data_IF_553844993407
#
_entry.id   IF_553844993407
#
_cell.length_a   1.000
_cell.length_b   1.000
_cell.length_c   1.000
_cell.angle_alpha   90.00
_cell.angle_beta   90.00
_cell.angle_gamma   90.00
#
_symmetry.space_group_name_H-M   'P 1'
#
loop_
_entity.id
_entity.type
_entity.pdbx_description
1 polymer ?
#
# COMPACT_ATOMS: atom_id res chain seq x y z
N UNK A 1 -46.17 -6.21 -0.10
CA UNK A 1 -45.54 -6.54 -0.97
C UNK A 1 -44.24 -5.58 -0.59
N UNK A 2 -44.19 -4.53 -0.95
CA UNK A 2 -43.60 -3.11 -0.85
C UNK A 2 -42.63 -3.00 -0.16
N UNK A 3 -42.99 -3.01 1.26
CA UNK A 3 -42.25 -3.20 2.59
C UNK A 3 -40.98 -4.26 2.44
N UNK A 4 -41.79 -5.71 2.46
CA UNK A 4 -40.74 -6.76 2.02
C UNK A 4 -39.58 -6.86 1.27
N UNK A 5 -39.74 -6.26 0.11
CA UNK A 5 -38.58 -5.73 -1.23
C UNK A 5 -37.03 -5.03 -0.35
N UNK A 6 -37.98 -3.77 0.35
CA UNK A 6 -37.44 -3.13 0.76
C UNK A 6 -36.23 -3.74 2.02
N UNK A 7 -37.16 -4.41 2.60
CA UNK A 7 -35.83 -4.87 3.95
C UNK A 7 -35.24 -5.43 3.65
N UNK A 8 -35.51 -6.56 2.38
CA UNK A 8 -34.11 -7.54 1.50
C UNK A 8 -33.11 -6.80 1.33
N UNK A 9 -33.46 -5.57 0.34
CA UNK A 9 -32.58 -4.31 -0.52
C UNK A 9 -31.58 -4.10 0.85
N UNK A 10 -32.28 -3.71 1.93
CA UNK A 10 -31.35 -2.70 2.83
C UNK A 10 -30.29 -4.08 3.75
N UNK A 11 -30.87 -5.00 3.75
CA UNK A 11 -30.16 -6.23 4.58
C UNK A 11 -28.99 -6.97 3.63
N UNK A 12 -29.42 -6.85 2.19
CA UNK A 12 -28.38 -7.19 1.22
C UNK A 12 -27.38 -5.93 1.00
N UNK A 13 -27.92 -4.47 0.98
CA UNK A 13 -26.41 -3.80 1.43
C UNK A 13 -26.11 -3.37 2.54
N UNK A 14 -26.84 -3.81 3.69
CA UNK A 14 -25.73 -4.12 4.82
C UNK A 14 -24.52 -5.17 4.56
N UNK A 15 -25.31 -6.35 4.28
CA UNK A 15 -24.12 -7.41 4.10
C UNK A 15 -22.87 -7.04 3.05
N UNK A 16 -23.18 -6.65 1.92
CA UNK A 16 -22.51 -6.22 1.36
C UNK A 16 -21.24 -5.19 0.92
N UNK A 17 -22.25 -4.26 2.01
CA UNK A 17 -21.03 -2.89 2.17
C UNK A 17 -19.94 -3.50 3.24
N UNK A 18 -19.84 -4.34 4.09
CA UNK A 18 -19.07 -5.04 4.65
C UNK A 18 -17.88 -5.34 3.66
N UNK A 19 -18.15 -5.91 2.44
CA UNK A 19 -17.24 -6.56 1.80
C UNK A 19 -16.33 -5.85 1.04
N UNK A 20 -14.71 -5.57 1.45
CA UNK A 20 -13.93 -4.78 0.53
C UNK A 20 -13.04 -5.36 -0.65
N UNK A 21 -12.68 -4.35 -1.70
CA UNK A 21 -12.55 -4.81 -2.94
C UNK A 21 -11.36 -4.30 -2.76
N UNK A 22 -9.70 -5.42 -2.82
CA UNK A 22 -8.68 -4.76 -3.64
C UNK A 22 -8.47 -4.52 -4.45
N UNK A 23 -7.57 -2.98 -4.15
CA UNK A 23 -8.08 -2.24 -6.02
C UNK A 23 -6.54 -2.05 -5.87
N UNK A 24 -5.58 -2.71 -5.55
CA UNK A 24 -3.97 -2.91 -5.51
C UNK A 24 -3.92 -4.06 -5.90
N UNK A 25 -2.72 -4.20 -7.28
CA UNK A 25 -2.62 -5.23 -8.11
C UNK A 25 -0.40 -5.72 -7.33
N UNK A 26 -0.93 -6.95 -7.43
CA UNK A 26 0.63 -7.56 -6.79
C UNK A 26 1.37 -6.89 -5.28
N UNK A 27 0.31 -6.93 -4.32
CA UNK A 27 1.47 -6.17 -3.55
C UNK A 27 2.30 -7.05 -2.76
N UNK A 28 1.95 -8.35 -2.95
CA UNK A 28 2.88 -9.31 -2.54
C UNK A 28 3.95 -9.64 -3.73
N UNK A 29 3.81 -8.76 -4.39
CA UNK A 29 5.12 -8.48 -5.54
C UNK A 29 5.61 -10.18 -6.04
N UNK A 30 4.75 -11.53 -5.81
CA UNK A 30 5.10 -12.59 -6.55
C UNK A 30 5.20 -11.99 -8.34
N UNK A 31 4.44 -11.43 -8.99
CA UNK A 31 4.11 -11.20 -10.66
C UNK A 31 5.11 -10.18 -11.16
N UNK A 32 5.07 -10.12 -12.28
CA UNK A 32 6.21 -8.93 -12.83
C UNK A 32 5.39 -7.74 -13.26
N UNK A 33 4.12 -7.31 -13.13
CA UNK A 33 4.16 -5.78 -12.89
C UNK A 33 3.09 -5.24 -12.23
N UNK A 34 2.48 -3.90 -12.20
CA UNK A 34 1.55 -3.64 -11.28
C UNK A 34 2.06 -2.10 -11.17
N UNK A 35 3.43 -1.98 -10.83
CA UNK A 35 4.30 -1.26 -9.80
C UNK A 35 5.04 -0.47 -10.67
N UNK A 36 5.30 0.98 -10.10
CA UNK A 36 6.11 2.18 -11.13
C UNK A 36 7.15 2.38 -10.22
N UNK A 37 8.54 2.51 -10.06
CA UNK A 37 9.20 2.38 -9.81
C UNK A 37 10.63 2.81 -10.07
N UNK A 38 11.82 3.70 -8.87
CA UNK A 38 13.21 4.03 -9.55
C UNK A 38 13.73 2.98 -9.79
N UNK A 39 15.04 3.09 -10.22
CA UNK A 39 16.10 2.48 -11.25
C UNK A 39 16.66 1.16 -10.06
N UNK A 40 17.30 2.05 -8.38
CA UNK A 40 17.30 1.06 -7.42
C UNK A 40 16.26 0.73 -6.46
N UNK A 41 15.22 0.14 -7.08
CA UNK A 41 14.32 -0.76 -6.56
C UNK A 41 14.07 -2.10 -7.10
N UNK A 42 13.76 -3.42 -6.28
CA UNK A 42 14.33 -4.56 -6.82
C UNK A 42 13.20 -5.53 -6.39
N UNK A 43 12.76 -6.61 -6.69
CA UNK A 43 11.75 -7.66 -6.83
C UNK A 43 12.77 -8.63 -6.27
N UNK A 44 12.83 -9.58 -4.80
CA UNK A 44 13.83 -10.16 -4.80
C UNK A 44 13.18 -11.06 -3.56
N UNK A 45 13.49 -12.58 -4.03
CA UNK A 45 13.45 -13.43 -2.70
C UNK A 45 14.35 -13.62 -1.57
N UNK A 46 15.44 -13.06 -1.80
CA UNK A 46 16.34 -13.09 -0.34
C UNK A 46 17.59 -11.52 -0.83
N UNK A 47 17.62 -10.89 0.27
CA UNK A 47 18.56 -9.79 0.07
C UNK A 47 19.01 -9.48 1.23
N UNK A 48 20.16 -9.34 1.56
CA UNK A 48 20.99 -9.24 2.60
C UNK A 48 20.43 -9.79 3.73
N UNK A 49 20.45 -10.97 4.11
CA UNK A 49 19.68 -12.26 5.13
C UNK A 49 18.40 -12.00 5.56
N UNK A 50 17.77 -11.15 4.68
CA UNK A 50 15.99 -10.59 4.71
C UNK A 50 15.60 -11.47 3.91
N UNK A 51 14.51 -12.18 3.88
CA UNK A 51 13.54 -13.01 3.75
C UNK A 51 12.24 -12.53 3.22
N UNK A 52 11.35 -12.90 2.69
CA UNK A 52 10.25 -11.65 2.39
C UNK A 52 9.34 -12.24 3.57
N UNK A 53 8.41 -11.39 4.18
CA UNK A 53 7.59 -11.63 5.28
C UNK A 53 6.65 -12.48 4.70
N UNK A 54 6.30 -12.71 3.34
CA UNK A 54 5.20 -14.07 3.10
C UNK A 54 6.02 -14.06 1.41
N UNK A 55 5.00 -15.41 0.90
CA UNK A 55 5.57 -15.39 -0.28
C UNK A 55 7.11 -16.33 -0.60
N UNK A 56 7.24 -15.37 -2.08
CA UNK A 56 8.81 -16.17 -2.68
C UNK A 56 9.41 -14.66 -2.65
N UNK A 57 8.51 -13.32 -2.97
CA UNK A 57 9.34 -12.26 -3.03
C UNK A 57 9.18 -10.78 -2.64
N UNK A 58 9.58 -9.95 -2.03
CA UNK A 58 9.52 -9.15 -1.44
C UNK A 58 10.14 -7.69 -2.04
N UNK A 59 9.48 -6.17 -2.25
CA UNK A 59 10.10 -5.17 -2.59
C UNK A 59 11.58 -4.51 -1.93
N UNK A 60 12.02 -4.29 -2.61
CA UNK A 60 13.88 -3.79 -1.66
C UNK A 60 13.79 -2.38 -2.39
N UNK A 61 13.54 -1.31 -1.40
CA UNK A 61 13.87 0.23 -1.88
C UNK A 61 15.40 0.29 -1.50
N UNK A 62 16.19 0.91 -2.23
CA UNK A 62 17.68 1.22 -2.22
C UNK A 62 18.27 0.00 -2.11
N UNK A 63 18.26 -0.28 -2.96
CA UNK A 63 18.99 -1.80 -3.03
C UNK A 63 20.63 -1.54 -2.87
N UNK A 64 21.15 -0.74 -3.13
CA UNK A 64 22.31 -0.66 -2.65
C UNK A 64 22.78 0.48 -1.26
N UNK A 65 21.74 0.68 -0.99
CA UNK A 65 21.91 2.00 0.16
C UNK A 65 21.99 3.15 0.68
N UNK A 66 22.79 3.62 -0.87
CA UNK A 66 23.01 5.25 -1.20
C UNK A 66 21.92 5.99 -1.47
N UNK A 67 20.66 5.87 -2.56
CA UNK A 67 20.07 6.70 -2.94
C UNK A 67 18.84 6.38 -2.67
N UNK A 68 18.24 7.46 -2.65
CA UNK A 68 16.48 8.08 -2.75
C UNK A 68 16.08 6.48 -3.82
N UNK A 69 15.25 6.25 -3.60
CA UNK A 69 14.20 5.13 -4.19
C UNK A 69 12.71 5.33 -3.71
N UNK A 70 11.94 4.96 -4.60
CA UNK A 70 10.67 5.50 -4.48
C UNK A 70 10.12 3.64 -5.51
N UNK A 71 8.71 3.74 -5.08
CA UNK A 71 7.63 2.72 -5.39
C UNK A 71 6.33 3.09 -5.15
N UNK A 72 5.41 3.04 -6.27
CA UNK A 72 4.12 3.43 -6.45
C UNK A 72 3.36 2.60 -7.32
N UNK A 73 1.95 2.80 -7.16
CA UNK A 73 0.66 2.33 -8.30
C UNK A 73 -0.58 3.29 -8.08
N UNK A 74 -0.93 3.49 -8.99
CA UNK A 74 -2.20 4.19 -9.39
C UNK A 74 -3.56 3.64 -8.04
N UNK A 75 -4.18 4.14 -7.69
CA UNK A 75 -5.50 3.52 -7.19
C UNK A 75 -6.62 3.97 -7.23
N UNK A 76 -7.87 3.76 -7.82
CA UNK A 76 -9.11 4.09 -7.97
C UNK A 76 -10.64 3.85 -6.92
N UNK A 77 -10.53 4.89 -6.18
CA UNK A 77 -11.25 4.64 -4.96
C UNK A 77 -12.75 5.53 -5.37
N UNK A 78 -12.69 5.46 -6.65
CA UNK A 78 -14.35 6.12 -7.20
C UNK A 78 -15.35 4.81 -6.03
N UNK A 79 -16.12 5.37 -5.98
CA UNK A 79 -17.29 4.51 -5.82
C UNK A 79 -17.75 3.72 -4.43
N UNK A 80 -16.32 4.07 -3.61
CA UNK A 80 -15.87 3.61 -2.22
C UNK A 80 -16.16 4.81 -1.05
N UNK A 81 -16.48 4.26 -0.15
CA UNK A 81 -16.48 4.96 0.80
C UNK A 81 -15.14 5.00 2.08
N UNK A 82 -14.58 4.37 2.26
CA UNK A 82 -13.15 3.83 2.95
C UNK A 82 -12.36 2.92 2.62
N UNK A 83 -11.25 3.11 2.61
CA UNK A 83 -10.36 1.91 2.19
C UNK A 83 -9.53 1.98 3.42
N UNK A 84 -9.00 0.21 3.39
CA UNK A 84 -8.04 0.09 4.46
C UNK A 84 -6.47 -0.30 3.73
N UNK A 85 -5.61 0.39 3.94
CA UNK A 85 -3.90 0.51 3.76
C UNK A 85 -3.57 -0.55 4.95
N UNK A 86 -2.84 -1.34 4.11
CA UNK A 86 -1.52 -2.04 5.29
C UNK A 86 -0.72 -2.68 4.25
N UNK A 87 0.59 -2.89 4.82
CA UNK A 87 1.87 -3.31 4.73
C UNK A 87 2.83 -3.98 5.68
N UNK A 88 3.61 -4.74 5.11
CA UNK A 88 5.02 -5.24 5.95
C UNK A 88 5.82 -4.27 5.58
N UNK A 89 6.76 -3.95 6.56
CA UNK A 89 7.91 -3.30 6.19
C UNK A 89 8.58 -3.71 7.41
N UNK A 90 10.41 -3.75 6.52
CA UNK A 90 11.51 -4.22 7.45
C UNK A 90 12.34 -2.64 6.63
N UNK A 91 13.32 -2.38 7.89
CA UNK A 91 14.42 -1.60 7.94
C UNK A 91 15.57 -1.86 7.90
N UNK A 92 16.61 -1.22 7.45
CA UNK A 92 18.38 -2.18 7.66
C UNK A 92 18.76 -0.66 7.01
N UNK A 93 19.37 -0.52 8.34
CA UNK A 93 20.42 1.07 7.83
C UNK A 93 21.72 0.99 8.84
N UNK A 94 22.89 1.58 7.98
CA UNK A 94 23.99 1.71 8.59
C UNK A 94 24.72 3.05 8.35
N UNK A 95 25.00 4.02 9.30
CA UNK A 95 25.84 5.42 9.16
C UNK A 95 27.48 4.89 9.31
N UNK A 96 28.38 4.86 8.78
CA UNK A 96 29.88 5.01 8.38
C UNK A 96 30.29 6.00 9.47
N UNK A 97 29.31 7.24 8.94
CA UNK A 97 30.14 8.56 9.46
C UNK A 97 28.76 9.20 10.23
N UNK A 98 29.55 10.24 11.39
CA UNK A 98 28.82 11.39 12.30
C UNK A 98 27.94 12.36 10.69
N UNK A 99 26.92 12.83 11.09
CA UNK A 99 26.83 14.08 9.91
C UNK A 99 25.70 14.24 9.46
N UNK A 100 25.18 12.68 9.06
CA UNK A 100 23.81 12.60 7.92
C UNK A 100 22.59 12.94 8.58
N UNK A 101 21.60 13.93 7.88
CA UNK A 101 20.01 13.98 8.24
C UNK A 101 19.47 12.49 8.66
N UNK A 102 18.43 12.82 9.22
CA UNK A 102 17.59 11.80 9.52
C UNK A 102 16.98 10.91 8.25
N UNK A 103 17.20 9.66 8.08
CA UNK A 103 17.00 8.82 7.13
C UNK A 103 15.06 8.78 7.24
N UNK A 104 14.48 8.24 6.41
CA UNK A 104 13.09 8.24 6.80
C UNK A 104 12.29 7.33 5.49
N UNK A 105 11.56 6.17 5.32
CA UNK A 105 10.63 5.95 4.67
C UNK A 105 8.97 6.43 4.84
N UNK A 106 8.73 7.63 3.97
CA UNK A 106 7.22 8.10 3.73
C UNK A 106 6.37 7.67 3.03
N UNK A 107 5.28 7.31 3.28
CA UNK A 107 3.85 6.36 2.72
C UNK A 107 2.88 7.51 2.01
N UNK A 108 2.31 8.04 1.40
CA UNK A 108 1.51 8.61 0.90
C UNK A 108 0.26 7.91 -0.24
N UNK A 109 -0.76 8.44 0.14
CA UNK A 109 -2.00 8.06 -0.82
C UNK A 109 -2.35 9.36 -1.83
N UNK A 110 -1.71 9.78 -2.89
CA UNK A 110 -2.33 11.25 -3.57
C UNK A 110 -0.85 12.11 -2.96
N UNK A 111 -1.30 13.35 -2.15
CA UNK A 111 -1.41 14.24 -1.21
C UNK A 111 -1.01 14.02 0.36
N UNK A 112 -1.77 13.06 0.54
CA UNK A 112 -1.77 12.61 1.99
C UNK A 112 -0.71 12.13 2.30
N UNK A 113 -0.19 12.25 3.41
CA UNK A 113 0.82 11.30 4.30
C UNK A 113 -0.21 10.80 5.23
N UNK A 114 0.13 9.00 5.16
CA UNK A 114 0.15 8.24 5.71
C UNK A 114 0.71 7.50 6.52
N UNK A 115 1.87 7.84 6.61
CA UNK A 115 2.88 7.51 7.73
C UNK A 115 4.28 7.91 7.21
N UNK A 116 5.07 8.24 8.36
CA UNK A 116 6.47 8.65 8.34
C UNK A 116 7.24 7.82 9.17
N UNK A 117 7.80 7.04 8.77
CA UNK A 117 9.06 6.09 10.04
C UNK A 117 10.08 6.90 9.82
N UNK A 118 10.45 7.35 10.53
CA UNK A 118 12.20 8.09 11.15
C UNK A 118 13.23 6.75 11.38
N UNK A 119 14.56 6.39 10.22
CA UNK A 119 15.26 5.73 10.59
C UNK A 119 16.44 6.29 11.59
N UNK A 120 16.41 5.87 12.80
CA UNK A 120 17.41 6.53 13.86
C UNK A 120 18.43 5.59 13.50
N UNK A 121 19.24 5.69 12.61
CA UNK A 121 20.84 4.86 12.15
C UNK A 121 21.64 6.23 12.62
N UNK A 122 21.69 7.21 13.81
CA UNK A 122 22.63 8.11 13.93
C UNK A 122 23.88 7.66 15.08
N UNK A 123 24.87 7.85 13.91
CA UNK A 123 26.22 7.84 15.02
C UNK A 123 26.65 8.75 16.15
N UNK A 124 26.64 7.87 17.35
CA UNK A 124 26.39 9.05 18.74
C UNK A 124 28.09 9.04 19.20
N UNK A 125 29.03 8.91 18.58
CA UNK A 125 30.50 9.04 18.89
C UNK A 125 31.15 10.39 18.77
N UNK A 126 32.21 10.74 19.12
CA UNK A 126 33.00 11.69 19.07
C UNK A 126 34.22 11.24 17.85
N UNK A 127 34.78 11.99 16.87
CA UNK A 127 35.46 11.65 16.00
C UNK A 127 36.83 12.39 16.63
N UNK A 128 37.43 11.00 17.87
CA UNK A 128 38.62 11.10 18.21
C UNK A 128 39.56 10.91 17.26
N UNK A 129 40.84 11.94 16.76
CA UNK A 129 41.87 11.62 15.73
C UNK A 129 42.42 10.67 16.32
N UNK A 130 42.39 9.19 15.71
CA UNK A 130 43.38 8.06 15.92
C UNK A 130 42.42 7.12 16.34
N UNK A 131 41.36 6.69 16.62
CA UNK A 131 40.77 5.56 16.69
C UNK A 131 39.79 5.28 15.89
N UNK A 132 39.44 4.28 15.07
CA UNK A 132 38.82 3.66 14.56
C UNK A 132 37.45 3.52 15.49
N UNK A 133 36.28 3.91 15.08
CA UNK A 133 35.08 4.03 16.09
C UNK A 133 34.34 2.46 15.89
N UNK A 134 33.77 2.83 17.28
CA UNK A 134 33.21 1.05 17.51
C UNK A 134 32.13 1.52 16.68
N UNK A 135 31.96 0.78 15.19
CA UNK A 135 30.95 0.71 15.12
C UNK A 135 29.30 1.48 15.55
N UNK A 136 28.69 2.40 14.44
CA UNK A 136 27.77 2.58 14.52
C UNK A 136 26.94 1.92 14.67
N UNK A 137 25.43 1.96 15.29
CA UNK A 137 24.74 1.08 16.00
C UNK A 137 23.78 0.82 14.11
N UNK A 138 23.78 -0.49 13.58
CA UNK A 138 22.81 -0.69 12.95
C UNK A 138 21.73 -0.53 13.43
N UNK A 139 20.79 -0.34 12.35
CA UNK A 139 19.25 -0.41 12.68
C UNK A 139 18.94 -1.59 11.88
N UNK A 140 18.38 -2.66 13.06
CA UNK A 140 17.89 -3.58 11.80
C UNK A 140 16.59 -3.88 12.59
N UNK A 141 15.21 -3.49 11.82
CA UNK A 141 14.35 -4.48 12.74
C UNK A 141 13.61 -5.45 12.04
N UNK A 142 12.99 -6.09 13.05
CA UNK A 142 11.64 -7.16 12.39
C UNK A 142 11.03 -7.05 11.48
N UNK A 143 10.03 -7.78 10.74
CA UNK A 143 9.07 -7.36 9.81
C UNK A 143 7.98 -6.83 10.92
N UNK A 144 7.97 -5.53 10.53
CA UNK A 144 6.26 -4.69 11.01
C UNK A 144 5.56 -4.28 10.08
N UNK A 145 4.40 -4.18 10.88
CA UNK A 145 3.15 -4.49 9.98
C UNK A 145 2.81 -2.45 10.53
N UNK A 146 2.17 -2.34 9.40
CA UNK A 146 1.01 -1.14 9.00
C UNK A 146 -0.45 -1.43 8.90
N UNK A 147 -1.08 -0.81 9.31
CA UNK A 147 -2.73 -1.42 9.02
C UNK A 147 -3.76 -0.02 9.17
N UNK A 148 -3.98 0.53 8.78
CA UNK A 148 -5.12 2.40 8.81
C UNK A 148 -6.33 1.72 7.93
N UNK A 149 -7.19 2.31 7.99
CA UNK A 149 -8.76 2.58 7.63
C UNK A 149 -8.66 4.24 7.38
N UNK A 150 -8.99 4.81 6.41
CA UNK A 150 -9.06 5.40 5.91
C UNK A 150 -10.75 5.79 5.49
N UNK A 151 -11.61 7.27 5.79
CA UNK A 151 -12.56 7.63 5.15
C UNK A 151 -12.23 8.52 3.50
N UNK A 152 -12.72 7.67 2.26
CA UNK A 152 -12.33 8.13 0.73
C UNK A 152 -11.86 9.53 0.79
N UNK A 153 -13.17 9.95 1.87
CA UNK A 153 -13.48 11.40 1.70
C UNK A 153 -11.52 12.54 2.08
N UNK A 154 -10.65 11.37 2.33
CA UNK A 154 -9.78 12.29 3.13
C UNK A 154 -8.95 12.24 1.90
N UNK A 155 -9.09 11.75 1.00
CA UNK A 155 -7.88 12.39 -0.28
C UNK A 155 -8.79 13.30 -1.37
N UNK A 156 -9.92 13.97 -0.73
CA UNK A 156 -10.65 14.97 -1.71
C UNK A 156 -11.13 14.42 -2.72
N UNK A 157 -11.26 15.28 -3.78
CA UNK A 157 -12.50 14.79 -4.69
C UNK A 157 -12.02 14.24 -5.97
N UNK A 158 -10.67 14.11 -5.88
CA UNK A 158 -10.11 13.39 -7.69
C UNK A 158 -9.46 12.23 -6.97
N UNK A 159 -10.56 10.98 -7.14
CA UNK A 159 -10.27 10.22 -6.42
C UNK A 159 -9.73 8.26 -7.67
N UNK A 160 -9.62 9.00 -8.83
CA UNK A 160 -9.32 8.62 -9.81
C UNK A 160 -7.67 8.38 -9.86
N UNK A 161 -7.32 7.84 -9.90
CA UNK A 161 -5.76 7.63 -9.84
C UNK A 161 -4.45 8.41 -9.11
N UNK A 162 -5.32 7.93 -7.49
CA UNK A 162 -4.66 8.41 -6.47
C UNK A 162 -3.44 7.60 -6.49
N UNK A 163 -2.24 8.16 -6.17
CA UNK A 163 -0.79 7.60 -5.72
C UNK A 163 -1.27 7.15 -4.84
N UNK A 164 -0.95 5.20 -4.50
CA UNK A 164 -0.27 5.23 -3.76
C UNK A 164 1.39 5.01 -3.59
N UNK A 165 2.20 5.96 -2.75
CA UNK A 165 3.69 6.16 -2.91
C UNK A 165 4.34 5.74 -1.87
N UNK A 166 5.27 4.95 -1.82
CA UNK A 166 6.80 4.60 -0.63
C UNK A 166 8.13 5.48 -0.93
N UNK A 167 8.13 6.43 -0.26
CA UNK A 167 9.52 6.82 -0.86
C UNK A 167 10.26 6.51 1.01
N UNK A 168 11.43 5.96 0.23
CA UNK A 168 12.78 6.01 1.18
C UNK A 168 13.78 7.22 1.07
N UNK A 169 13.91 8.11 1.76
CA UNK A 169 14.50 9.22 1.36
C UNK A 169 15.74 9.05 2.39
N UNK A 170 17.21 9.19 1.56
CA UNK A 170 18.85 8.68 2.05
C UNK A 170 19.12 10.47 2.46
N UNK A 171 18.98 11.25 3.37
CA UNK A 171 18.91 12.46 3.69
C UNK A 171 20.28 13.00 3.98
N UNK A 172 21.45 13.44 3.15
CA UNK A 172 22.59 14.07 3.43
C UNK A 172 21.93 15.96 2.75
N UNK A 173 22.76 16.81 4.02
CA UNK A 173 22.68 18.31 3.42
C UNK A 173 22.87 18.28 2.18
N UNK A 174 23.72 17.76 1.03
CA UNK A 174 23.89 17.28 -0.20
C UNK A 174 23.12 16.81 -1.00
N UNK A 175 21.87 16.24 -0.74
CA UNK A 175 21.26 15.07 -1.99
C UNK A 175 21.80 13.71 -2.28
N UNK A 176 22.75 13.23 -0.97
CA UNK A 176 22.76 11.70 -0.94
C UNK A 176 23.92 11.64 -0.26
N UNK A 177 23.88 10.67 0.77
CA UNK A 177 24.56 10.32 1.71
C UNK A 177 25.28 9.04 0.91
N UNK A 178 26.58 9.36 0.26
CA UNK A 178 27.31 7.82 0.04
C UNK A 178 28.11 7.13 1.21
N UNK A 179 27.59 7.84 2.02
CA UNK A 179 28.63 7.17 3.54
C UNK A 179 27.56 6.94 4.52
N UNK A 180 25.92 6.43 4.06
CA UNK A 180 24.70 6.05 5.06
C UNK A 180 24.69 4.81 3.73
N UNK A 181 23.92 3.48 4.38
CA UNK A 181 23.36 2.53 3.65
C UNK A 181 22.15 2.44 4.57
N UNK A 182 20.85 3.44 3.90
CA UNK A 182 19.84 2.53 4.38
C UNK A 182 18.62 2.14 2.96
N UNK A 183 18.02 0.11 3.49
CA UNK A 183 17.32 0.16 2.65
C UNK A 183 15.93 -0.51 3.37
N UNK A 184 14.63 -0.19 2.63
CA UNK A 184 13.52 -0.32 2.97
C UNK A 184 13.17 -1.80 2.59
N UNK A 185 12.79 -2.83 3.27
CA UNK A 185 12.03 -3.80 2.52
C UNK A 185 10.70 -3.62 2.65
N UNK A 186 9.37 -3.96 1.87
CA UNK A 186 8.16 -3.99 1.96
C UNK A 186 7.60 -5.55 1.69
N UNK A 187 6.72 -5.99 1.79
CA UNK A 187 6.44 -6.84 1.17
C UNK A 187 4.12 -7.15 1.80
N UNK A 188 3.49 -7.87 1.57
CA UNK A 188 1.99 -7.74 1.32
C UNK A 188 1.49 -6.42 1.44
N UNK A 189 1.85 -5.54 0.50
CA UNK A 189 0.97 -4.80 0.09
C UNK A 189 -0.86 -4.41 -0.22
N UNK A 190 -1.48 -3.99 1.14
CA UNK A 190 -2.82 -4.03 -0.09
C UNK A 190 -3.72 -2.90 0.33
N UNK A 191 -4.89 -2.70 -0.19
CA UNK A 191 -5.99 -1.84 -0.61
C UNK A 191 -6.92 -1.98 -0.55
N UNK A 192 -7.71 -2.27 0.99
CA UNK A 192 -9.09 -2.79 0.74
C UNK A 192 -9.90 -1.90 0.30
N UNK A 193 -10.82 -1.63 -0.31
CA UNK A 193 -11.50 -0.23 -0.78
C UNK A 193 -12.99 -0.78 -0.52
N UNK A 194 -13.32 -0.22 0.11
CA UNK A 194 -15.22 -0.75 1.00
C UNK A 194 -15.96 0.26 -0.33
N UNK A 195 -17.19 -0.72 -0.76
CA UNK A 195 -17.87 0.23 -1.70
C UNK A 195 -19.23 1.41 -1.15
N UNK A 196 -19.37 2.03 -1.40
CA UNK A 196 -20.96 2.97 -1.11
C UNK A 196 -21.93 1.80 -0.70
N UNK A 197 -23.00 2.30 -0.09
CA UNK A 197 -23.93 1.15 0.32
C UNK A 197 -24.97 1.89 -0.65
N UNK A 198 -24.87 2.97 -1.15
CA UNK A 198 -25.81 3.28 -2.41
C UNK A 198 -25.36 2.78 -3.45
N UNK A 199 -23.89 2.65 -4.09
CA UNK A 199 -23.44 1.40 -4.94
C UNK A 199 -24.27 -0.14 -5.29
N UNK A 200 -24.32 -0.45 -3.88
CA UNK A 200 -24.47 -1.98 -3.43
C UNK A 200 -26.52 -2.02 -4.06
N UNK A 201 -26.65 -1.05 -3.37
CA UNK A 201 -28.06 -1.09 -3.94
C UNK A 201 -28.22 -1.44 -5.46
N UNK A 202 -27.88 -0.32 -6.15
CA UNK A 202 -27.77 0.01 -7.32
C UNK A 202 -27.55 -1.54 -8.62
N UNK A 203 -26.64 -1.69 -8.24
CA UNK A 203 -26.19 -3.40 -8.61
C UNK A 203 -27.11 -4.35 -8.37
N UNK A 204 -27.44 -4.34 -6.61
CA UNK A 204 -28.79 -5.50 -6.54
C UNK A 204 -29.76 -4.88 -6.98
N UNK A 205 -30.13 -3.75 -7.40
CA UNK A 205 -31.65 -3.78 -8.26
C UNK A 205 -31.79 -3.95 -9.57
N UNK A 206 -30.17 -3.28 -10.31
CA UNK A 206 -29.95 -3.98 -11.84
C UNK A 206 -29.88 -5.64 -12.06
N UNK A 207 -29.42 -6.56 -11.27
CA UNK A 207 -29.44 -7.55 -11.67
C UNK A 207 -30.90 -8.33 -11.27
N UNK A 208 -31.15 -7.74 -10.42
CA UNK A 208 -33.22 -8.10 -9.32
C UNK A 208 -34.14 -7.51 -11.30
N UNK A 209 -33.58 -6.12 -11.98
CA UNK A 209 -34.11 -6.09 -13.19
C UNK A 209 -33.69 -6.68 -14.49
N UNK A 210 -32.91 -7.27 -14.16
CA UNK A 210 -32.24 -8.49 -15.30
C UNK A 210 -32.87 -9.75 -15.52
N UNK A 211 -32.90 -10.25 -13.78
CA UNK A 211 -33.84 -11.52 -13.66
C UNK A 211 -35.33 -11.50 -13.90
N UNK A 212 -36.01 -10.17 -13.80
CA UNK A 212 -37.23 -9.73 -13.80
C UNK A 212 -37.37 -10.00 -15.66
N UNK A 213 -36.66 -9.52 -16.15
CA UNK A 213 -36.91 -9.53 -17.73
C UNK A 213 -36.34 -10.70 -18.46
N UNK A 214 -35.89 -11.67 -18.14
CA UNK A 214 -35.81 -13.18 -18.58
C UNK A 214 -36.43 -13.68 -18.17
N UNK A 215 -37.10 -13.57 -16.76
CA UNK A 215 -38.51 -14.54 -16.63
C UNK A 215 -39.38 -13.61 -17.29
N UNK A 216 -39.74 -12.71 -17.70
CA UNK A 216 -40.73 -12.21 -18.28
C UNK A 216 -40.69 -12.43 -19.98
N UNK A 217 -39.51 -12.69 -20.62
CA UNK A 217 -39.02 -13.83 -21.86
C UNK A 217 -39.44 -14.63 -22.24
N UNK A 218 -39.22 -15.49 -20.96
CA UNK A 218 -39.19 -17.10 -20.65
C UNK A 218 -41.27 -17.12 -20.95
N UNK A 219 -41.64 -16.16 -20.12
CA UNK A 219 -43.25 -16.39 -19.85
C UNK A 219 -43.88 -16.44 -21.44
N UNK A 220 -43.09 -15.49 -21.82
CA UNK A 220 -43.37 -15.40 -23.66
C UNK A 220 -43.56 -16.03 -24.34
N UNK A 221 -42.23 -16.72 -24.32
CA UNK A 221 -41.87 -17.88 -25.13
C UNK A 221 -42.58 -19.51 -24.76
N UNK A 222 -43.10 -19.49 -23.54
CA UNK A 222 -43.79 -20.63 -23.34
C UNK A 222 -45.33 -20.04 -23.48
N UNK A 223 -45.97 -18.85 -23.66
CA UNK A 223 -47.39 -18.99 -24.34
C UNK A 223 -47.53 -18.43 -26.06
N UNK A 224 -46.34 -18.79 -26.38
CA UNK A 224 -46.66 -18.96 -27.96
C UNK A 224 -46.35 -20.21 -28.64
N UNK A 225 -46.12 -21.21 -27.61
CA UNK A 225 -46.57 -22.61 -28.07
C UNK A 225 -47.72 -23.56 -27.40
#
# INVERSE_FOLDING_TARGET
>A
MMKSILSVLTLLALSLSSYGTEVLLNGDFEGESGWSHSSNVSFKGEHWGVEPASGSKMAVLAVHGYDDAWLSQPLNLSGHHKVTISFMYKLKAWDWYPGGGPDRLTIRLGDYLLAEIPIDDLWDGEWLWGFYPTTGTPLETGWLRFEETYPVTTFGDQLQNLMLRFDLENLDESGGDTDQMCTAYLDGVSADATPEPATIVTMGLGLLGAAGMLRRSRRRRESEN
#
